data_IF_674656757951
#
_entry.id   IF_674656757951
#
_cell.length_a   1.000
_cell.length_b   1.000
_cell.length_c   1.000
_cell.angle_alpha   90.00
_cell.angle_beta   90.00
_cell.angle_gamma   90.00
#
_symmetry.space_group_name_H-M   'P 1'
#
loop_
_entity.id
_entity.type
_entity.pdbx_description
1 polymer ?
#
# COMPACT_ATOMS: atom_id res chain seq x y z
N UNK A 1 11.70 5.05 -1.99
CA UNK A 1 10.63 5.99 -2.29
C UNK A 1 9.68 5.76 -3.66
N UNK A 2 8.53 5.67 -2.74
CA UNK A 2 7.04 5.59 -3.47
C UNK A 2 6.11 7.58 -3.30
N UNK A 3 6.07 7.55 -4.42
CA UNK A 3 4.99 9.04 -4.32
C UNK A 3 4.20 8.50 -4.80
N UNK A 4 3.08 8.65 -4.33
CA UNK A 4 1.49 8.54 -4.70
C UNK A 4 1.24 10.22 -4.23
N UNK A 5 -0.09 10.70 -4.87
CA UNK A 5 -0.07 11.66 -5.52
C UNK A 5 -0.47 12.77 -4.33
N UNK A 6 -0.48 12.23 -3.20
CA UNK A 6 -0.93 12.93 -1.29
C UNK A 6 0.13 12.55 -0.81
N UNK A 7 0.34 11.06 -1.11
CA UNK A 7 1.22 10.76 0.61
C UNK A 7 2.85 10.52 -0.14
N UNK A 8 3.76 10.99 0.39
CA UNK A 8 5.40 10.87 0.66
C UNK A 8 5.71 9.58 1.62
N UNK A 9 6.14 8.40 1.08
CA UNK A 9 6.62 7.35 1.79
C UNK A 9 8.41 7.42 1.78
N UNK A 10 8.32 7.22 2.90
CA UNK A 10 10.11 7.26 3.05
C UNK A 10 10.34 6.23 3.39
N UNK A 11 11.47 5.48 2.93
CA UNK A 11 11.91 3.93 4.02
C UNK A 11 13.43 3.76 3.91
N UNK A 12 13.77 3.20 4.40
CA UNK A 12 15.47 3.10 4.69
C UNK A 12 15.50 1.72 5.56
N UNK A 13 16.75 1.27 5.79
CA UNK A 13 17.09 -0.02 6.56
C UNK A 13 17.98 0.57 7.84
N UNK A 14 18.48 2.07 7.65
CA UNK A 14 19.24 2.79 8.98
C UNK A 14 18.54 3.64 9.14
N UNK A 15 18.72 4.20 10.57
CA UNK A 15 17.78 5.33 11.28
C UNK A 15 18.71 6.70 10.62
N UNK A 16 20.03 6.44 10.45
CA UNK A 16 20.88 7.44 10.14
C UNK A 16 20.85 8.25 8.61
N UNK A 17 20.02 6.99 7.79
CA UNK A 17 19.88 7.27 6.32
C UNK A 17 18.45 7.65 6.49
N UNK A 18 17.30 7.13 7.48
CA UNK A 18 15.89 7.54 6.88
C UNK A 18 15.72 8.82 7.67
N UNK A 19 16.77 9.40 8.09
CA UNK A 19 17.17 11.23 8.78
C UNK A 19 17.59 11.92 7.60
N UNK A 20 18.87 11.16 6.68
CA UNK A 20 19.15 11.98 5.95
C UNK A 20 18.34 11.71 4.63
N UNK A 21 17.29 10.88 4.49
CA UNK A 21 16.54 10.82 3.48
C UNK A 21 14.71 11.98 3.61
N UNK A 22 14.18 11.66 4.82
CA UNK A 22 13.73 13.31 5.50
C UNK A 22 13.71 14.36 5.01
N UNK A 23 15.56 15.17 5.70
CA UNK A 23 15.88 15.86 5.19
C UNK A 23 15.92 16.07 3.92
N UNK A 24 16.47 15.44 2.83
CA UNK A 24 16.24 15.61 1.51
C UNK A 24 14.82 15.74 0.69
N UNK A 25 13.99 15.26 1.48
CA UNK A 25 12.45 15.16 1.03
C UNK A 25 12.18 16.80 1.31
N UNK A 26 11.98 16.81 2.18
CA UNK A 26 11.62 18.04 3.28
C UNK A 26 11.91 19.25 2.44
N UNK A 27 13.52 19.30 2.06
CA UNK A 27 14.47 20.36 1.44
C UNK A 27 13.86 20.20 0.01
N UNK A 28 13.37 19.78 -0.52
CA UNK A 28 13.12 19.92 -2.34
C UNK A 28 11.67 19.84 -1.82
N UNK A 29 10.53 20.09 -1.06
CA UNK A 29 8.96 20.63 -1.06
C UNK A 29 9.19 21.96 -0.72
N UNK A 30 10.43 22.48 0.61
CA UNK A 30 10.18 24.07 0.71
C UNK A 30 9.95 24.87 -0.31
N UNK A 31 10.78 25.01 -1.57
CA UNK A 31 11.24 26.10 -2.81
C UNK A 31 10.13 25.89 -3.23
N UNK A 32 9.37 24.66 -3.00
CA UNK A 32 7.82 24.56 -4.48
C UNK A 32 6.65 25.06 -3.48
N UNK A 33 7.07 25.39 -2.47
CA UNK A 33 6.08 25.18 -1.45
C UNK A 33 5.53 24.83 -0.91
N UNK A 34 5.19 23.33 -1.01
CA UNK A 34 4.64 22.43 -0.56
C UNK A 34 4.20 22.73 0.86
N UNK A 35 3.31 22.34 1.44
CA UNK A 35 2.43 22.53 2.56
C UNK A 35 2.58 21.08 3.24
N UNK A 36 3.01 20.80 4.32
CA UNK A 36 2.82 18.98 4.98
C UNK A 36 2.11 19.37 5.92
N UNK A 37 1.30 18.69 5.94
CA UNK A 37 0.56 18.40 7.86
C UNK A 37 0.71 17.70 8.44
N UNK A 38 1.72 18.29 9.53
CA UNK A 38 2.49 17.49 10.75
C UNK A 38 1.64 16.60 11.33
N UNK A 39 0.36 17.07 11.48
CA UNK A 39 -1.17 16.14 12.14
C UNK A 39 -1.31 14.74 11.52
N UNK A 40 -0.59 14.58 10.27
CA UNK A 40 -1.16 13.99 9.43
C UNK A 40 0.21 13.29 9.26
N UNK A 41 1.19 13.68 9.54
CA UNK A 41 2.69 12.94 9.40
C UNK A 41 2.89 11.35 10.39
N UNK A 42 3.59 10.67 10.11
CA UNK A 42 3.88 9.55 10.66
C UNK A 42 5.37 9.96 10.83
N UNK A 43 6.19 9.81 11.93
CA UNK A 43 7.63 9.72 11.22
C UNK A 43 8.31 8.14 12.24
N UNK A 44 9.60 7.53 11.65
CA UNK A 44 10.35 7.13 11.87
C UNK A 44 9.13 5.57 12.71
N UNK A 45 8.36 5.50 12.43
CA UNK A 45 7.82 3.76 12.58
C UNK A 45 8.03 2.51 11.37
N UNK A 46 8.31 1.44 12.63
CA UNK A 46 8.81 0.26 12.02
C UNK A 46 7.74 0.01 10.96
N UNK A 47 6.50 0.26 11.47
CA UNK A 47 5.40 -0.14 10.79
C UNK A 47 4.77 0.76 9.98
N UNK A 48 3.99 1.35 9.01
CA UNK A 48 3.35 2.08 8.10
C UNK A 48 2.29 1.86 7.72
N UNK A 49 0.83 2.00 7.88
CA UNK A 49 0.20 1.60 6.81
C UNK A 49 -0.16 3.12 5.80
N UNK A 50 0.23 2.55 5.12
CA UNK A 50 -0.07 3.57 4.12
C UNK A 50 -0.57 2.98 2.54
N UNK A 51 -1.78 3.74 1.84
CA UNK A 51 -1.94 3.35 0.65
C UNK A 51 -3.26 2.38 0.64
N UNK A 52 -3.79 1.94 2.16
CA UNK A 52 -4.46 0.59 2.40
C UNK A 52 -3.61 -0.46 1.82
N UNK A 53 -1.66 -0.39 2.77
CA UNK A 53 -1.31 -1.72 2.78
C UNK A 53 -0.10 -1.09 3.76
N UNK A 54 0.18 -2.47 4.91
CA UNK A 54 0.94 -2.31 5.95
C UNK A 54 2.32 -2.18 5.58
N UNK A 55 3.22 -1.35 5.09
CA UNK A 55 4.48 -1.42 5.10
C UNK A 55 5.49 -1.47 6.42
N UNK A 56 6.18 -2.15 6.27
CA UNK A 56 7.04 -3.29 7.64
C UNK A 56 7.76 -3.30 6.39
N UNK A 57 9.70 -2.55 7.19
CA UNK A 57 10.28 -2.69 6.49
C UNK A 57 10.43 -2.75 4.77
N UNK A 58 11.34 -3.26 4.34
CA UNK A 58 11.01 -3.68 2.99
C UNK A 58 10.01 -4.76 1.78
N UNK A 59 8.74 -5.02 3.02
CA UNK A 59 7.92 -5.96 2.59
C UNK A 59 6.66 -4.99 2.60
N UNK A 60 6.20 -5.19 1.24
CA UNK A 60 4.39 -4.56 1.29
C UNK A 60 3.54 -5.00 1.66
N UNK A 61 3.10 -5.39 2.57
CA UNK A 61 2.15 -6.17 3.17
C UNK A 61 0.98 -5.62 2.61
N UNK A 62 -0.12 -6.43 2.32
CA UNK A 62 -1.99 -6.59 2.13
C UNK A 62 -2.19 -5.80 3.47
N UNK A 63 -2.97 -4.68 3.57
CA UNK A 63 -3.89 -4.38 4.56
C UNK A 63 -4.59 -5.61 4.50
N UNK A 64 -4.77 -6.09 6.21
CA UNK A 64 -5.34 -7.34 6.81
C UNK A 64 -6.64 -7.30 6.55
N UNK A 65 -7.30 -5.80 6.71
CA UNK A 65 -8.19 -5.40 6.56
C UNK A 65 -8.87 -5.48 5.18
N UNK A 66 -8.52 -5.49 4.35
CA UNK A 66 -8.84 -6.02 2.63
C UNK A 66 -9.08 -7.23 2.61
N UNK A 67 -8.17 -8.29 3.19
CA UNK A 67 -7.96 -9.79 3.13
C UNK A 67 -9.32 -10.25 3.67
N UNK A 68 -9.33 -9.76 5.11
CA UNK A 68 -10.76 -10.39 5.59
C UNK A 68 -12.03 -9.79 4.84
N UNK A 69 -12.19 -8.26 4.48
CA UNK A 69 -13.49 -8.44 3.80
C UNK A 69 -13.03 -9.35 2.64
N UNK A 70 -12.43 -9.86 2.08
CA UNK A 70 -12.17 -10.96 0.79
C UNK A 70 -12.66 -12.65 1.79
N UNK A 71 -12.31 -12.72 2.65
CA UNK A 71 -12.40 -13.68 3.41
C UNK A 71 -14.18 -13.59 4.00
N UNK A 72 -14.59 -13.05 4.13
CA UNK A 72 -15.81 -12.52 4.28
C UNK A 72 -16.87 -12.66 3.37
N UNK A 73 -16.52 -12.46 2.23
CA UNK A 73 -17.44 -12.08 1.09
C UNK A 73 -17.88 -13.64 0.47
N UNK A 74 -19.23 -13.52 0.58
CA UNK A 74 -20.25 -14.53 0.11
C UNK A 74 -19.53 -15.39 -1.21
N UNK A 75 -19.88 -16.60 -1.16
CA UNK A 75 -19.40 -17.38 -2.76
C UNK A 75 -20.67 -17.02 -3.71
N UNK A 76 -19.69 -15.97 -4.82
CA UNK A 76 -20.95 -15.23 -6.23
C UNK A 76 -21.52 -16.48 -6.07
N UNK A 77 -23.20 -16.42 -6.73
CA UNK A 77 -24.36 -17.28 -7.39
C UNK A 77 -24.12 -16.89 -8.44
N UNK A 78 -23.83 -15.80 -9.22
CA UNK A 78 -23.87 -16.03 -10.26
C UNK A 78 -22.76 -14.86 -10.96
N UNK A 79 -22.33 -14.96 -12.77
CA UNK A 79 -21.38 -14.60 -13.71
C UNK A 79 -20.78 -13.10 -13.34
N UNK A 80 -22.26 -12.02 -12.85
CA UNK A 80 -21.83 -10.74 -12.44
C UNK A 80 -21.20 -9.94 -11.19
N UNK A 81 -21.43 -11.22 -10.15
CA UNK A 81 -21.13 -10.89 -9.18
C UNK A 81 -19.70 -11.82 -8.86
N UNK A 82 -19.52 -12.85 -9.72
CA UNK A 82 -18.12 -13.30 -9.86
C UNK A 82 -17.14 -12.40 -10.85
N UNK A 83 -17.43 -11.80 -11.58
CA UNK A 83 -16.42 -10.85 -12.54
C UNK A 83 -16.19 -9.27 -11.35
N UNK A 84 -17.50 -9.15 -10.98
CA UNK A 84 -16.96 -7.71 -9.46
C UNK A 84 -16.24 -8.54 -8.35
N UNK A 85 -15.70 -9.87 -8.29
CA UNK A 85 -15.23 -10.36 -6.82
C UNK A 85 -14.06 -10.47 -7.93
N UNK A 86 -13.42 -11.35 -9.12
CA UNK A 86 -12.55 -11.33 -9.91
C UNK A 86 -11.55 -9.84 -9.94
N UNK A 87 -12.40 -8.92 -10.68
CA UNK A 87 -11.93 -7.59 -10.30
C UNK A 87 -11.31 -6.99 -9.11
N UNK A 88 -11.86 -7.23 -8.10
CA UNK A 88 -11.24 -6.52 -6.88
C UNK A 88 -10.59 -7.43 -6.30
N UNK A 89 -9.94 -8.71 -6.64
CA UNK A 89 -8.83 -9.59 -6.26
C UNK A 89 -7.81 -9.46 -7.05
N UNK A 90 -7.74 -8.90 -8.54
CA UNK A 90 -7.01 -8.33 -9.49
C UNK A 90 -6.26 -7.38 -9.03
N UNK A 91 -6.39 -6.30 -8.66
CA UNK A 91 -5.14 -5.66 -7.37
C UNK A 91 -4.46 -6.13 -6.65
N UNK A 92 -4.93 -7.20 -6.02
CA UNK A 92 -3.76 -8.25 -5.24
C UNK A 92 -2.78 -9.05 -5.87
N UNK A 93 -3.43 -8.98 -7.23
CA UNK A 93 -2.87 -10.06 -7.66
C UNK A 93 -1.13 -11.07 -7.82
N UNK A 94 -0.58 -9.68 -7.52
CA UNK A 94 0.48 -9.34 -7.24
C UNK A 94 1.45 -10.47 -5.68
N UNK A 95 0.61 -10.64 -5.04
CA UNK A 95 0.39 -11.22 -4.12
C UNK A 95 0.12 -13.07 -3.72
N UNK A 96 -0.53 -13.23 -4.81
CA UNK A 96 -1.86 -14.18 -5.04
C UNK A 96 -1.05 -14.77 -6.21
N UNK A 97 0.14 -16.30 -5.69
CA UNK A 97 0.57 -16.90 -6.63
C UNK A 97 -0.04 -17.83 -7.32
N UNK A 98 0.29 -17.75 -8.41
CA UNK A 98 -0.75 -18.22 -9.86
C UNK A 98 -2.20 -17.37 -10.26
N UNK A 99 -2.43 -16.75 -9.73
CA UNK A 99 -3.57 -15.57 -9.88
C UNK A 99 -4.32 -16.07 -10.94
N UNK A 100 -3.37 -15.81 -12.25
CA UNK A 100 -4.35 -16.13 -13.62
C UNK A 100 -4.11 -17.60 -13.85
N UNK A 101 -4.12 -18.60 -13.21
CA UNK A 101 -3.91 -19.93 -13.69
C UNK A 101 -5.29 -20.10 -12.77
N UNK A 102 -5.62 -19.73 -11.92
CA UNK A 102 -6.60 -19.98 -10.78
C UNK A 102 -7.91 -19.45 -11.28
N UNK A 103 -7.99 -18.21 -11.36
CA UNK A 103 -8.80 -17.14 -12.45
C UNK A 103 -9.01 -17.58 -13.52
N UNK A 104 -8.58 -18.55 -14.46
CA UNK A 104 -9.12 -19.12 -15.58
C UNK A 104 -9.90 -20.28 -15.63
N UNK A 105 -9.58 -20.58 -14.40
CA UNK A 105 -10.49 -21.98 -14.02
C UNK A 105 -11.92 -21.77 -13.18
N UNK A 106 -12.34 -20.58 -13.45
CA UNK A 106 -13.23 -19.65 -12.63
C UNK A 106 -13.90 -18.94 -14.00
#
# INVERSE_FOLDING_TARGET
MVVYIDDIIVYSEKWEDHVQYIDRVLSKCTPINLKISLKKCNFGQQELLALGHKVSGLSLAIDQNKVAAVLLKPVPRNIKEMQSFLKFDSYYRNHIKDFAYIASSL
#
